data_IF_180772734813
#
_entry.id   IF_180772734813
#
_cell.length_a   1.000
_cell.length_b   1.000
_cell.length_c   1.000
_cell.angle_alpha   90.00
_cell.angle_beta   90.00
_cell.angle_gamma   90.00
#
_symmetry.space_group_name_H-M   'P 1'
#
loop_
_entity.id
_entity.type
_entity.pdbx_description
1 polymer ?
#
# COMPACT_ATOMS: atom_id res chain seq x y z
N UNK A 1 69.47 3.76 13.45
CA UNK A 1 68.35 3.99 14.06
C UNK A 1 66.85 3.84 13.01
N UNK A 2 66.44 3.00 13.29
CA UNK A 2 65.47 2.28 12.55
C UNK A 2 63.88 2.67 13.12
N UNK A 3 63.09 3.63 11.75
CA UNK A 3 62.20 4.25 12.31
C UNK A 3 61.36 2.82 11.31
N UNK A 4 60.38 2.01 12.62
CA UNK A 4 59.20 1.40 11.92
C UNK A 4 58.33 2.09 11.74
N UNK A 5 57.88 2.15 10.26
CA UNK A 5 56.77 2.47 9.76
C UNK A 5 55.79 1.66 10.39
N UNK A 6 54.52 2.31 11.19
CA UNK A 6 53.33 0.63 11.33
C UNK A 6 52.26 1.67 10.52
N UNK A 7 52.45 0.37 9.68
CA UNK A 7 50.84 0.35 8.81
C UNK A 7 49.51 -0.30 9.45
N UNK A 8 48.90 1.07 9.69
CA UNK A 8 47.62 0.66 10.23
C UNK A 8 46.94 0.18 8.86
N UNK A 9 46.68 -1.18 8.59
CA UNK A 9 45.98 -1.90 7.98
C UNK A 9 44.04 -1.37 8.11
N UNK A 10 43.23 -0.76 7.73
CA UNK A 10 41.77 -0.46 7.99
C UNK A 10 41.40 -1.56 7.69
N UNK A 11 40.80 -2.76 7.76
CA UNK A 11 40.02 -3.50 7.62
C UNK A 11 38.51 -3.01 7.08
N UNK A 12 38.51 -2.67 6.02
CA UNK A 12 36.60 -1.77 5.65
C UNK A 12 35.73 -3.52 5.76
N UNK A 13 35.50 -3.39 6.86
CA UNK A 13 33.82 -4.69 6.90
C UNK A 13 33.34 -4.11 6.43
N UNK A 14 32.93 -4.81 4.88
CA UNK A 14 31.95 -4.40 4.49
C UNK A 14 30.79 -5.36 4.84
N UNK A 15 29.63 -5.03 5.87
CA UNK A 15 28.82 -5.37 6.42
C UNK A 15 27.54 -5.00 5.33
N UNK A 16 27.04 -5.97 4.97
CA UNK A 16 25.58 -6.21 4.00
C UNK A 16 24.44 -5.40 4.80
N UNK A 17 24.28 -4.02 4.26
CA UNK A 17 22.92 -3.59 5.23
C UNK A 17 22.03 -4.09 4.26
N UNK A 18 21.30 -4.97 4.77
CA UNK A 18 19.95 -5.71 4.48
C UNK A 18 18.87 -4.87 3.93
N UNK A 19 18.52 -4.23 3.15
CA UNK A 19 17.22 -3.50 2.49
C UNK A 19 16.28 -4.24 3.40
N UNK A 20 15.17 -3.61 4.20
CA UNK A 20 13.92 -4.33 4.68
C UNK A 20 13.23 -4.48 3.49
N UNK A 21 12.73 -5.78 2.85
CA UNK A 21 12.06 -6.21 1.80
C UNK A 21 10.87 -5.88 2.71
N UNK A 22 10.00 -5.67 3.27
CA UNK A 22 8.83 -6.09 4.27
C UNK A 22 8.54 -4.52 4.51
N UNK A 23 7.30 -3.72 3.88
CA UNK A 23 6.81 -2.58 4.42
C UNK A 23 5.79 -2.58 4.52
N UNK A 24 4.94 -1.03 5.20
CA UNK A 24 3.52 -1.05 4.73
C UNK A 24 3.40 0.39 3.96
N UNK A 25 2.49 0.06 2.44
CA UNK A 25 1.68 0.75 1.89
C UNK A 25 0.33 1.55 2.40
N UNK A 26 0.32 2.58 2.12
CA UNK A 26 -0.68 3.21 2.47
C UNK A 26 -1.43 3.56 1.47
N UNK A 27 -2.60 3.31 1.41
CA UNK A 27 -3.68 2.78 -0.02
C UNK A 27 -4.56 3.98 0.32
N UNK A 28 -5.26 4.41 1.46
CA UNK A 28 -5.97 5.37 2.12
C UNK A 28 -6.23 5.88 3.31
N UNK A 29 -6.50 6.67 3.35
CA UNK A 29 -6.28 7.20 4.55
C UNK A 29 -7.96 8.30 5.57
N UNK A 30 -8.94 8.16 4.05
CA UNK A 30 -10.30 8.56 4.32
C UNK A 30 -11.05 7.69 5.42
N UNK A 31 -12.48 8.53 6.08
CA UNK A 31 -13.23 7.66 6.55
C UNK A 31 -14.29 6.70 5.44
N UNK A 32 -14.45 5.72 6.26
CA UNK A 32 -15.31 4.61 4.96
C UNK A 32 -16.43 5.15 4.13
N UNK A 33 -17.03 6.15 4.56
CA UNK A 33 -18.15 6.84 3.34
C UNK A 33 -17.61 7.80 2.24
N UNK A 34 -16.23 7.88 2.49
CA UNK A 34 -15.31 8.17 1.11
C UNK A 34 -15.13 9.70 1.02
N UNK A 35 -14.57 10.65 0.56
CA UNK A 35 -14.37 11.89 1.03
C UNK A 35 -14.24 12.47 -0.80
N UNK A 36 -15.27 13.65 -1.20
CA UNK A 36 -16.30 13.61 -0.71
C UNK A 36 -17.19 12.72 -0.36
N UNK A 37 -17.81 13.06 1.03
CA UNK A 37 -19.17 11.85 1.18
C UNK A 37 -20.39 12.56 0.46
N UNK A 38 -21.48 11.63 0.42
CA UNK A 38 -22.28 11.97 -0.36
C UNK A 38 -22.94 13.19 0.75
N UNK A 39 -24.16 14.31 0.42
CA UNK A 39 -24.43 15.52 1.31
C UNK A 39 -23.33 16.19 2.28
N UNK A 40 -22.15 16.00 1.41
CA UNK A 40 -21.25 16.83 2.75
C UNK A 40 -21.49 18.16 1.62
N UNK A 41 -21.65 19.42 2.76
CA UNK A 41 -21.53 20.80 2.60
C UNK A 41 -20.64 21.37 2.95
N UNK A 42 -19.76 20.73 3.81
CA UNK A 42 -18.39 21.53 4.35
C UNK A 42 -17.42 21.98 2.99
N UNK A 43 -17.03 23.04 2.79
CA UNK A 43 -16.03 23.50 1.93
C UNK A 43 -14.90 22.90 1.53
N UNK A 44 -14.30 22.02 2.32
CA UNK A 44 -13.42 20.90 2.25
C UNK A 44 -13.59 20.20 1.04
N UNK A 45 -15.14 19.47 1.57
CA UNK A 45 -15.56 19.01 0.35
C UNK A 45 -15.46 19.45 -0.88
N UNK A 46 -16.24 20.58 -1.03
CA UNK A 46 -16.89 21.37 -2.04
C UNK A 46 -15.66 21.70 -2.87
N UNK A 47 -14.30 22.31 -1.97
CA UNK A 47 -13.33 22.34 -3.12
C UNK A 47 -12.19 21.46 -3.47
N UNK A 48 -12.37 20.18 -3.07
CA UNK A 48 -12.09 19.06 -3.16
C UNK A 48 -12.64 17.64 -3.99
N UNK A 49 -13.73 17.97 -4.32
CA UNK A 49 -14.56 16.89 -5.13
C UNK A 49 -14.03 16.61 -6.83
N UNK A 50 -13.16 17.08 -6.99
CA UNK A 50 -12.65 16.93 -8.55
C UNK A 50 -11.55 16.24 -8.20
N UNK A 51 -10.85 16.46 -7.14
CA UNK A 51 -9.49 15.43 -6.41
C UNK A 51 -9.55 14.43 -5.63
N UNK A 52 -10.65 13.39 -5.90
CA UNK A 52 -11.56 12.38 -5.45
C UNK A 52 -10.13 11.08 -5.43
N UNK A 53 -9.34 11.12 -6.41
CA UNK A 53 -8.39 10.45 -6.29
C UNK A 53 -7.51 10.52 -5.50
N UNK A 54 -7.11 11.94 -4.18
CA UNK A 54 -6.58 11.93 -3.46
C UNK A 54 -6.83 11.45 -2.03
N UNK A 55 -8.26 11.11 -2.21
CA UNK A 55 -9.08 10.42 -0.94
C UNK A 55 -9.64 9.18 -0.95
N UNK A 56 -8.57 8.31 -0.76
CA UNK A 56 -8.91 6.91 -0.91
C UNK A 56 -9.59 6.47 0.36
N UNK A 57 -10.68 5.67 0.78
CA UNK A 57 -10.87 5.13 1.60
C UNK A 57 -9.64 4.31 2.82
N UNK A 58 -9.45 4.16 3.84
CA UNK A 58 -8.86 3.58 4.43
C UNK A 58 -8.05 2.26 4.16
N UNK A 59 -7.41 1.93 3.76
CA UNK A 59 -7.18 0.89 3.65
C UNK A 59 -4.86 0.83 3.61
N UNK A 60 -4.49 0.03 3.80
CA UNK A 60 -2.91 -0.86 3.80
C UNK A 60 -2.81 -2.16 3.06
N UNK A 61 -1.77 -2.12 2.27
CA UNK A 61 -0.79 -3.00 2.20
C UNK A 61 0.51 -3.50 2.81
N UNK A 62 0.54 -4.48 3.06
CA UNK A 62 1.99 -5.30 3.73
C UNK A 62 2.84 -5.89 2.59
N UNK A 63 3.80 -5.12 1.92
CA UNK A 63 4.45 -5.37 1.10
C UNK A 63 5.51 -6.43 1.19
N UNK A 64 6.11 -7.65 0.56
CA UNK A 64 7.44 -8.20 0.18
C UNK A 64 7.64 -7.88 -0.42
N UNK A 65 8.87 -7.17 -1.06
CA UNK A 65 9.36 -6.81 -2.65
C UNK A 65 10.45 -8.08 -2.81
N UNK A 66 10.76 -8.70 -1.99
CA UNK A 66 11.57 -9.78 -2.43
C UNK A 66 10.82 -10.83 -3.28
N UNK A 67 10.00 -11.02 -2.82
CA UNK A 67 8.60 -12.15 -3.25
C UNK A 67 7.83 -11.56 -3.97
N UNK A 68 7.39 -10.64 -4.53
CA UNK A 68 6.59 -9.90 -5.16
C UNK A 68 5.28 -10.30 -4.72
N UNK A 69 4.91 -9.85 -3.58
CA UNK A 69 3.93 -10.67 -3.06
C UNK A 69 3.30 -9.67 -1.72
N UNK A 70 2.24 -9.72 -1.76
CA UNK A 70 1.20 -8.07 -0.36
C UNK A 70 0.23 -9.06 0.21
N UNK A 71 0.00 -8.44 1.28
CA UNK A 71 -1.76 -8.82 1.83
C UNK A 71 -1.99 -7.57 2.00
N UNK A 72 -3.64 -7.04 1.95
CA UNK A 72 -4.37 -6.13 1.92
C UNK A 72 -5.13 -6.26 3.39
N UNK A 73 -5.44 -5.15 3.69
CA UNK A 73 -6.48 -4.76 5.16
C UNK A 73 -7.04 -3.40 4.44
N UNK A 74 -8.57 -4.30 4.62
CA UNK A 74 -9.59 -3.71 3.69
C UNK A 74 -9.36 -4.17 2.16
N UNK A 75 -10.79 -4.30 2.19
CA UNK A 75 -11.22 -4.14 0.71
C UNK A 75 -12.48 -2.98 0.73
N UNK A 76 -12.23 -1.79 0.48
CA UNK A 76 -13.07 -0.56 0.20
C UNK A 76 -13.86 -0.40 -0.75
N UNK A 77 -14.23 0.45 -1.34
CA UNK A 77 -15.07 0.66 -2.02
C UNK A 77 -14.13 1.56 -3.72
N UNK A 78 -12.66 1.93 -2.66
CA UNK A 78 -11.67 2.38 -4.07
C UNK A 78 -10.45 0.99 -4.53
N UNK A 79 -11.06 0.06 -4.40
CA UNK A 79 -10.10 -1.13 -3.84
C UNK A 79 -9.61 -1.11 -5.60
N UNK A 80 -10.21 -1.06 -6.52
CA UNK A 80 -9.82 -1.10 -7.94
C UNK A 80 -8.93 0.21 -8.20
N UNK A 81 -8.97 0.76 -7.78
CA UNK A 81 -7.57 2.36 -8.01
C UNK A 81 -6.84 1.59 -6.83
N UNK A 82 -6.75 1.65 -5.44
CA UNK A 82 -5.89 1.27 -4.53
C UNK A 82 -4.90 0.03 -5.19
N UNK A 83 -5.56 -0.96 -6.00
CA UNK A 83 -4.79 -2.00 -6.55
C UNK A 83 -3.85 -1.38 -8.16
N UNK A 84 -4.57 -0.37 -8.56
CA UNK A 84 -4.07 0.31 -9.46
C UNK A 84 -2.86 0.80 -9.51
N UNK A 85 -2.72 1.56 -8.14
CA UNK A 85 -1.94 2.14 -7.27
C UNK A 85 -0.79 0.87 -6.62
N UNK A 86 -0.80 0.14 -6.62
CA UNK A 86 0.19 -0.60 -5.95
C UNK A 86 0.77 -1.15 -7.44
N UNK A 87 0.09 -1.32 -8.57
CA UNK A 87 0.12 -1.99 -9.63
C UNK A 87 1.37 -0.67 -10.87
N UNK A 88 0.70 0.17 -10.59
CA UNK A 88 1.97 1.45 -11.27
C UNK A 88 3.22 2.06 -10.10
N UNK A 89 2.94 1.72 -8.50
CA UNK A 89 4.08 2.52 -7.38
C UNK A 89 4.80 1.32 -7.37
N UNK A 90 4.44 -0.04 -7.12
CA UNK A 90 5.23 -0.89 -6.52
C UNK A 90 5.79 -2.02 -7.34
N UNK A 91 5.06 -2.97 -8.12
CA UNK A 91 5.49 -4.35 -8.67
C UNK A 91 5.65 -4.11 -9.70
N UNK A 92 5.29 -2.64 -10.79
CA UNK A 92 4.36 -2.69 -12.42
C UNK A 92 4.19 -3.55 -12.96
N UNK A 93 3.61 -4.77 -12.48
CA UNK A 93 2.51 -5.65 -12.54
C UNK A 93 1.40 -5.69 -11.94
N UNK A 94 0.23 -5.92 -12.72
CA UNK A 94 -0.66 -6.83 -11.61
C UNK A 94 -0.74 -8.10 -10.71
N UNK A 95 -0.97 -8.17 -9.46
CA UNK A 95 -0.89 -8.74 -9.05
C UNK A 95 -1.94 -8.74 -8.09
N UNK A 96 -2.57 -10.02 -8.06
CA UNK A 96 -3.79 -10.05 -6.94
C UNK A 96 -3.04 -10.28 -5.42
N UNK A 97 -3.64 -9.58 -4.30
CA UNK A 97 -3.08 -9.58 -2.58
C UNK A 97 -3.17 -11.55 -2.34
N UNK A 98 -2.43 -11.47 -1.53
CA UNK A 98 -2.42 -13.60 -1.04
C UNK A 98 -3.21 -13.62 -0.52
N UNK A 99 -3.84 -12.19 0.49
CA UNK A 99 -5.03 -12.04 1.35
C UNK A 99 -5.68 -10.95 1.61
N UNK A 100 -6.73 -11.06 2.44
CA UNK A 100 -7.48 -9.71 2.10
C UNK A 100 -8.33 -9.61 4.23
N UNK A 101 -7.73 -8.93 4.60
CA UNK A 101 -7.79 -8.52 6.20
C UNK A 101 -8.96 -7.75 6.32
N UNK A 102 -9.94 -8.30 6.98
CA UNK A 102 -11.37 -6.91 7.22
C UNK A 102 -11.43 -6.93 8.41
N UNK A 103 -11.09 -5.70 8.90
CA UNK A 103 -11.23 -5.39 10.58
C UNK A 103 -12.76 -5.62 11.26
N UNK A 104 -13.46 -5.04 10.67
CA UNK A 104 -15.00 -4.40 10.75
C UNK A 104 -15.76 -5.05 9.43
N UNK A 105 -17.24 -5.00 10.34
CA UNK A 105 -18.60 -5.17 9.26
C UNK A 105 -19.03 -3.71 8.71
N UNK A 106 -18.09 -2.58 8.85
CA UNK A 106 -18.71 -1.37 8.22
C UNK A 106 -18.59 -1.12 6.93
N UNK A 107 -19.93 -1.02 6.13
CA UNK A 107 -19.63 -1.31 4.64
C UNK A 107 -18.06 -0.52 3.99
N UNK A 108 -17.71 0.43 4.04
CA UNK A 108 -16.78 0.85 3.34
C UNK A 108 -15.44 0.32 3.79
N UNK A 109 -15.14 -0.82 4.69
CA UNK A 109 -14.15 -1.71 4.77
C UNK A 109 -14.20 -3.11 4.08
N UNK A 110 -15.37 -3.13 3.64
CA UNK A 110 -15.67 -5.04 2.67
C UNK A 110 -16.28 -4.63 1.73
N UNK A 111 -16.99 -3.58 1.10
CA UNK A 111 -17.58 -3.52 -0.27
C UNK A 111 -16.79 -3.48 -1.04
N UNK A 112 -16.08 -3.84 -1.34
CA UNK A 112 -14.88 -3.81 -2.15
C UNK A 112 -14.69 -5.33 -2.75
N UNK A 113 -15.11 -6.02 -1.93
CA UNK A 113 -15.35 -7.24 -2.55
C UNK A 113 -15.44 -7.88 -3.21
N UNK A 114 -16.88 -7.11 -3.88
CA UNK A 114 -18.18 -7.27 -4.81
C UNK A 114 -16.88 -7.27 -6.38
N UNK A 115 -15.90 -6.50 -6.16
CA UNK A 115 -14.60 -6.55 -7.31
C UNK A 115 -13.96 -8.07 -7.67
N UNK A 116 -13.98 -8.84 -6.37
CA UNK A 116 -12.71 -10.05 -6.82
C UNK A 116 -13.78 -11.13 -7.03
N UNK A 117 -15.28 -10.97 -7.58
CA UNK A 117 -16.08 -12.00 -8.38
C UNK A 117 -15.41 -12.72 -9.41
N UNK A 118 -16.38 -13.95 -9.67
CA UNK A 118 -16.47 -14.31 -10.97
C UNK A 118 -16.14 -13.26 -12.36
N UNK A 119 -16.90 -12.22 -12.33
CA UNK A 119 -17.22 -11.17 -13.38
C UNK A 119 -15.85 -10.77 -13.29
N UNK A 120 -15.05 -10.41 -12.56
CA UNK A 120 -13.62 -9.60 -12.59
C UNK A 120 -12.68 -10.59 -12.53
N UNK A 121 -12.63 -11.49 -12.29
CA UNK A 121 -10.96 -12.24 -12.23
C UNK A 121 -10.90 -13.91 -11.68
N UNK A 122 -12.52 -13.90 -11.50
CA UNK A 122 -12.62 -15.87 -10.25
C UNK A 122 -11.92 -15.72 -9.95
N UNK A 123 -11.25 -14.74 -8.77
CA UNK A 123 -10.72 -15.12 -7.63
C UNK A 123 -10.93 -15.68 -7.02
N UNK A 124 -10.60 -16.90 -6.33
CA UNK A 124 -10.40 -18.04 -5.61
C UNK A 124 -10.22 -17.64 -3.99
#
# INVERSE_FOLDING_TARGET
MIRFLKFFFILFINIPIYAQSEYIYILGNTQDAGMPHIGCKHKFCLDNFSKYEEFYVTSIAVINSDLNKYILFEATPDITYQLNHIKNNVFQEFLLPEAIYITHAHIGHYSGLMYFGREALGSK
#
